data_IF_942695974934
#
_entry.id   IF_942695974934
#
_cell.length_a   1.000
_cell.length_b   1.000
_cell.length_c   1.000
_cell.angle_alpha   90.00
_cell.angle_beta   90.00
_cell.angle_gamma   90.00
#
_symmetry.space_group_name_H-M   'P 1'
#
loop_
_entity.id
_entity.type
_entity.pdbx_description
1 polymer ?
#
# COMPACT_ATOMS: atom_id res chain seq x y z
N UNK A 1 2.80 -14.91 2.13
CA UNK A 1 1.71 -14.87 2.70
C UNK A 1 0.65 -13.72 1.82
N UNK A 2 1.59 -12.32 1.97
CA UNK A 2 1.33 -10.76 1.34
C UNK A 2 0.25 -11.41 -0.07
N UNK A 3 1.01 -11.88 -0.63
CA UNK A 3 0.49 -11.97 -2.06
C UNK A 3 -0.79 -12.12 -2.44
N UNK A 4 -1.44 -12.67 -1.68
CA UNK A 4 -3.23 -13.03 -1.00
C UNK A 4 -4.32 -12.02 -1.23
N UNK A 5 -3.01 -11.43 -1.08
CA UNK A 5 -4.11 -9.60 -0.87
C UNK A 5 -4.47 -8.80 -2.13
N UNK A 6 -3.31 -9.01 -2.69
CA UNK A 6 -3.85 -8.06 -4.16
C UNK A 6 -4.70 -9.21 -5.32
N UNK A 7 -6.00 -8.71 -4.50
CA UNK A 7 -7.12 -8.93 -5.06
C UNK A 7 -8.00 -7.79 -5.05
N UNK A 8 -8.60 -8.12 -6.21
CA UNK A 8 -9.50 -6.25 -6.58
C UNK A 8 -10.71 -6.61 -5.91
N UNK A 9 -11.24 -7.25 -5.06
CA UNK A 9 -11.98 -7.44 -3.75
C UNK A 9 -11.77 -6.65 -2.46
N UNK A 10 -10.55 -6.97 -1.87
CA UNK A 10 -9.73 -5.97 -1.20
C UNK A 10 -9.41 -4.87 -1.25
N UNK A 11 -9.07 -4.27 -2.72
CA UNK A 11 -8.99 -3.10 -2.96
C UNK A 11 -10.56 -2.19 -2.21
N UNK A 12 -11.33 -2.85 -3.01
CA UNK A 12 -12.89 -2.09 -3.85
C UNK A 12 -13.19 -2.40 -1.63
N UNK A 13 -13.53 -3.62 -1.52
CA UNK A 13 -13.67 -3.30 0.77
C UNK A 13 -13.30 -2.29 0.77
N UNK A 14 -11.59 -2.33 1.05
CA UNK A 14 -11.18 -1.20 2.04
C UNK A 14 -11.87 0.24 1.41
N UNK A 15 -11.40 0.50 0.05
CA UNK A 15 -11.94 1.84 -0.21
C UNK A 15 -13.66 2.28 -0.10
N UNK A 16 -14.77 1.22 -0.48
CA UNK A 16 -15.58 1.17 -0.29
C UNK A 16 -16.80 1.75 1.08
N UNK A 17 -16.05 0.59 2.31
CA UNK A 17 -16.63 0.10 3.48
C UNK A 17 -15.75 0.77 4.83
N UNK A 18 -14.19 1.27 4.05
CA UNK A 18 -13.99 2.03 5.39
C UNK A 18 -13.17 3.21 4.79
N UNK A 19 -13.75 3.63 3.43
CA UNK A 19 -13.01 4.93 2.79
C UNK A 19 -11.48 5.18 3.13
N UNK A 20 -10.89 3.91 2.85
CA UNK A 20 -9.75 4.55 3.24
C UNK A 20 -8.68 4.11 2.19
N UNK A 21 -7.59 4.01 2.15
CA UNK A 21 -6.67 4.22 1.15
C UNK A 21 -6.30 2.69 1.26
N UNK A 22 -6.32 1.54 0.22
CA UNK A 22 -5.79 0.23 0.50
C UNK A 22 -3.68 0.64 -0.09
N UNK A 23 -3.00 -0.10 1.11
CA UNK A 23 -1.58 0.03 0.76
C UNK A 23 -1.61 -1.60 1.25
N UNK A 24 -1.19 -2.28 -0.28
CA UNK A 24 -1.29 -3.31 -0.68
C UNK A 24 -0.34 -3.82 -1.46
N UNK A 25 1.10 -4.66 -1.28
CA UNK A 25 1.93 -4.70 -1.95
C UNK A 25 1.38 -5.38 -3.73
N UNK A 26 1.96 -5.14 -4.93
CA UNK A 26 1.19 -5.61 -5.92
C UNK A 26 1.75 -7.29 -6.32
N UNK A 27 1.13 -8.19 -6.59
CA UNK A 27 1.95 -9.54 -6.26
C UNK A 27 2.13 -9.83 -8.08
N UNK A 28 3.16 -9.84 -8.42
CA UNK A 28 4.03 -9.74 -9.84
C UNK A 28 3.73 -11.34 -10.24
N UNK A 29 3.15 -12.58 -8.93
CA UNK A 29 3.25 -13.97 -9.82
C UNK A 29 1.82 -14.03 -10.90
N UNK A 30 2.73 -14.43 -12.42
CA UNK A 30 1.46 -14.84 -13.41
C UNK A 30 2.26 -13.18 -14.13
N UNK A 31 2.60 -12.30 -13.94
CA UNK A 31 2.77 -11.26 -14.66
C UNK A 31 3.92 -11.87 -16.03
N UNK A 32 3.76 -11.93 -17.16
CA UNK A 32 5.12 -11.80 -17.93
C UNK A 32 5.70 -9.86 -18.05
N UNK A 33 4.72 -8.99 -18.21
CA UNK A 33 5.20 -7.72 -18.08
C UNK A 33 4.84 -7.01 -17.22
N UNK A 34 4.96 -5.95 -17.04
CA UNK A 34 4.75 -4.79 -16.10
C UNK A 34 2.91 -4.14 -17.15
N UNK A 35 1.93 -3.93 -16.62
CA UNK A 35 0.45 -3.30 -17.16
C UNK A 35 1.19 -2.22 -18.08
N UNK A 36 0.46 -2.11 -19.56
CA UNK A 36 0.56 -1.31 -20.39
C UNK A 36 0.89 0.63 -19.58
N UNK A 37 1.82 0.90 -20.08
CA UNK A 37 1.95 2.74 -19.73
C UNK A 37 2.93 2.86 -18.30
N UNK A 38 2.91 1.50 -17.86
CA UNK A 38 3.87 1.28 -16.32
C UNK A 38 5.06 0.53 -16.14
N UNK A 39 6.30 1.08 -15.46
CA UNK A 39 7.32 0.44 -15.12
C UNK A 39 6.95 -0.65 -14.07
N UNK A 40 8.41 -1.57 -13.83
CA UNK A 40 8.25 -2.91 -12.55
C UNK A 40 7.91 -2.29 -11.69
N UNK A 41 8.24 -1.13 -11.28
CA UNK A 41 7.65 -0.08 -9.72
C UNK A 41 6.22 0.14 -9.64
N UNK A 42 5.17 -0.21 -10.62
CA UNK A 42 4.30 0.45 -11.32
C UNK A 42 3.79 1.58 -11.29
N UNK A 43 5.49 2.60 -11.80
CA UNK A 43 4.97 3.84 -12.10
C UNK A 43 4.58 4.52 -13.32
N UNK A 44 4.29 4.87 -13.63
CA UNK A 44 3.62 5.92 -15.06
C UNK A 44 5.36 6.22 -15.75
N UNK A 45 5.06 5.90 -16.77
CA UNK A 45 5.98 6.10 -18.00
C UNK A 45 5.64 6.69 -19.44
N UNK A 46 6.40 7.70 -20.08
CA UNK A 46 6.05 7.93 -21.00
C UNK A 46 6.11 7.03 -22.40
N UNK A 47 5.98 7.60 -23.53
CA UNK A 47 5.87 6.73 -24.60
C UNK A 47 7.77 6.00 -24.82
N UNK A 48 8.35 6.89 -24.71
CA UNK A 48 9.89 6.77 -25.05
C UNK A 48 10.48 6.08 -23.59
N UNK A 49 9.23 5.31 -22.92
CA UNK A 49 9.85 4.68 -21.57
C UNK A 49 10.65 5.36 -20.49
N UNK A 50 10.54 6.52 -20.44
CA UNK A 50 11.29 7.62 -18.83
C UNK A 50 9.83 7.46 -17.88
N UNK A 51 10.36 7.34 -16.93
CA UNK A 51 9.20 7.47 -15.76
C UNK A 51 8.93 9.25 -15.88
N UNK A 52 7.67 9.39 -15.34
CA UNK A 52 6.81 10.12 -15.47
C UNK A 52 6.99 11.30 -14.45
N UNK A 53 7.22 12.77 -14.71
CA UNK A 53 7.30 13.42 -12.63
C UNK A 53 5.96 13.50 -11.79
N UNK A 54 5.68 13.07 -11.11
CA UNK A 54 4.75 13.34 -9.83
C UNK A 54 4.48 15.03 -9.95
N UNK A 55 3.42 15.62 -10.28
CA UNK A 55 3.10 17.19 -10.38
C UNK A 55 1.74 17.26 -9.48
N UNK A 56 1.50 16.51 -8.48
CA UNK A 56 0.79 16.79 -7.64
C UNK A 56 -0.79 15.99 -7.42
N UNK A 57 -1.64 16.05 -6.35
CA UNK A 57 -3.00 15.18 -6.63
C UNK A 57 -3.66 16.99 -6.74
N UNK A 58 -4.51 16.29 -7.15
CA UNK A 58 -6.20 17.08 -7.77
C UNK A 58 -7.48 16.49 -7.49
N UNK A 59 -7.79 16.23 -6.15
CA UNK A 59 -8.78 15.89 -5.74
C UNK A 59 -8.47 14.28 -5.67
N UNK A 60 -9.45 13.79 -6.68
CA UNK A 60 -9.22 11.86 -6.78
C UNK A 60 -8.17 11.64 -8.25
N UNK A 61 -7.53 12.67 -8.49
CA UNK A 61 -6.81 12.70 -9.98
C UNK A 61 -5.22 13.15 -9.41
N UNK A 62 -4.13 11.72 -9.56
CA UNK A 62 -2.49 12.41 -9.55
C UNK A 62 -2.63 12.82 -11.31
N UNK A 63 -1.22 13.69 -11.00
CA UNK A 63 -0.84 14.73 -12.18
C UNK A 63 0.45 13.48 -12.03
N UNK A 64 0.59 13.57 -13.39
CA UNK A 64 2.27 13.66 -13.90
C UNK A 64 2.60 14.29 -15.20
N UNK A 65 3.72 14.33 -15.16
CA UNK A 65 4.50 14.79 -16.20
C UNK A 65 5.94 14.44 -16.95
N UNK A 66 6.04 15.32 -17.98
CA UNK A 66 7.42 14.61 -19.08
C UNK A 66 8.57 15.29 -18.04
N UNK A 67 9.23 13.93 -18.27
CA UNK A 67 10.81 14.76 -17.15
C UNK A 67 11.34 15.32 -18.08
N UNK A 68 11.09 15.42 -19.17
CA UNK A 68 11.89 16.32 -20.57
C UNK A 68 12.03 17.94 -19.88
N UNK A 69 10.60 18.20 -20.26
CA UNK A 69 9.76 19.81 -20.13
C UNK A 69 10.08 20.09 -18.73
N UNK A 70 10.37 19.06 -18.17
CA UNK A 70 10.55 19.51 -16.26
C UNK A 70 12.50 19.31 -16.16
N UNK A 71 13.23 19.34 -16.97
CA UNK A 71 14.62 19.42 -16.79
C UNK A 71 14.93 18.22 -16.22
N UNK A 72 14.47 17.07 -15.98
CA UNK A 72 15.08 16.00 -15.29
C UNK A 72 15.72 15.06 -16.12
N UNK A 73 15.60 14.74 -17.63
CA UNK A 73 16.12 13.87 -18.21
C UNK A 73 15.92 14.51 -19.71
N UNK A 74 17.30 14.21 -20.65
CA UNK A 74 17.16 15.01 -21.73
C UNK A 74 16.56 13.93 -22.84
N UNK A 75 15.66 13.52 -23.62
CA UNK A 75 14.92 12.95 -24.82
C UNK A 75 15.80 13.46 -25.92
N UNK A 76 15.64 11.97 -26.59
CA UNK A 76 16.20 12.32 -27.89
C UNK A 76 15.81 13.11 -29.10
N UNK A 77 14.27 12.72 -28.99
CA UNK A 77 13.35 13.71 -29.64
C UNK A 77 12.36 14.51 -28.55
N UNK A 78 13.00 15.65 -28.20
CA UNK A 78 12.53 16.24 -26.97
C UNK A 78 11.28 16.29 -26.67
N UNK A 79 10.23 16.59 -26.40
CA UNK A 79 8.89 16.70 -25.79
C UNK A 79 7.79 16.43 -27.32
N UNK A 80 8.45 16.75 -28.20
CA UNK A 80 7.54 16.66 -28.95
C UNK A 80 7.10 15.66 -29.80
N UNK A 81 7.73 14.53 -29.51
CA UNK A 81 7.06 13.36 -29.70
C UNK A 81 6.08 12.45 -28.73
N UNK A 82 5.94 13.13 -27.61
CA UNK A 82 5.07 12.60 -26.42
C UNK A 82 3.81 13.83 -26.44
N UNK A 83 4.10 14.93 -26.69
CA UNK A 83 2.96 15.84 -27.37
C UNK A 83 3.84 17.17 -27.59
N UNK A 84 2.85 18.01 -28.52
CA UNK A 84 3.18 19.38 -29.54
C UNK A 84 3.15 20.47 -29.06
N UNK A 85 2.67 20.44 -27.28
CA UNK A 85 2.73 22.04 -26.11
C UNK A 85 4.19 21.97 -25.87
N UNK A 86 4.36 23.06 -25.40
CA UNK A 86 5.59 23.52 -24.77
C UNK A 86 5.46 22.72 -22.67
N UNK A 87 4.35 22.81 -22.43
CA UNK A 87 3.54 22.66 -21.19
C UNK A 87 4.23 21.00 -21.90
N UNK A 88 4.55 20.20 -22.52
CA UNK A 88 4.98 18.87 -22.46
C UNK A 88 3.51 17.54 -22.31
N UNK A 89 3.92 16.46 -22.55
CA UNK A 89 3.06 15.37 -22.14
C UNK A 89 2.52 15.84 -20.65
N UNK A 90 1.08 15.27 -20.26
CA UNK A 90 0.60 15.38 -18.84
C UNK A 90 -0.72 14.24 -18.85
N UNK A 91 -0.06 13.30 -17.60
CA UNK A 91 -0.96 11.74 -17.64
C UNK A 91 -2.04 12.47 -16.48
N UNK A 92 -3.39 12.03 -16.06
CA UNK A 92 -3.89 12.39 -15.27
C UNK A 92 -4.85 11.44 -14.46
N UNK A 93 -4.37 10.28 -13.44
CA UNK A 93 -4.69 9.13 -13.73
C UNK A 93 -5.93 9.34 -12.21
N UNK A 94 -7.22 8.71 -12.49
CA UNK A 94 -8.24 8.33 -11.27
C UNK A 94 -7.43 7.29 -10.12
N UNK A 95 -6.71 7.71 -9.58
CA UNK A 95 -6.17 6.71 -8.10
C UNK A 95 -7.38 5.30 -7.54
N UNK A 96 -8.79 6.15 -7.57
CA UNK A 96 -10.01 5.63 -6.83
C UNK A 96 -10.47 4.12 -7.86
N UNK A 97 -10.64 4.58 -9.52
CA UNK A 97 -10.85 3.53 -10.53
C UNK A 97 -10.52 2.97 -10.32
N UNK A 98 -8.87 2.74 -10.51
CA UNK A 98 -8.13 1.96 -10.60
C UNK A 98 -7.23 1.97 -9.65
N UNK A 99 -7.27 1.55 -8.31
CA UNK A 99 -6.61 1.34 -7.01
C UNK A 99 -5.85 0.07 -6.32
N UNK A 100 -5.92 -0.60 -7.50
CA UNK A 100 -5.02 -1.86 -8.02
C UNK A 100 -3.97 -1.81 -8.23
N UNK A 101 -3.68 -0.43 -9.39
CA UNK A 101 -2.38 -0.35 -9.97
C UNK A 101 -1.70 1.37 -9.61
N UNK A 102 -3.03 2.03 -9.61
CA UNK A 102 -2.99 3.26 -9.04
C UNK A 102 -3.03 4.06 -7.11
N UNK A 103 -1.82 4.01 -6.32
CA UNK A 103 -2.46 4.22 -4.78
C UNK A 103 -1.81 5.89 -4.47
N UNK A 104 -2.60 6.92 -3.37
CA UNK A 104 -1.85 7.73 -3.03
C UNK A 104 -1.70 7.36 -1.43
N UNK A 105 -0.44 7.56 -1.37
CA UNK A 105 0.90 8.00 -1.96
C UNK A 105 1.22 6.87 -3.17
N UNK A 106 2.35 7.49 -3.49
CA UNK A 106 2.26 6.65 -5.17
C UNK A 106 3.37 5.85 -4.40
N UNK A 107 2.78 3.81 -5.45
CA UNK A 107 3.26 2.77 -4.74
C UNK A 107 5.35 2.82 -5.04
N UNK A 108 6.14 3.33 -6.04
CA UNK A 108 6.89 4.14 -6.13
C UNK A 108 7.74 5.11 -5.05
N UNK A 109 7.12 5.85 -4.31
CA UNK A 109 7.42 7.01 -3.71
C UNK A 109 8.00 6.18 -2.11
N UNK A 110 8.93 6.73 -1.35
CA UNK A 110 9.54 6.21 -0.13
C UNK A 110 8.16 6.29 0.60
N UNK A 111 7.55 7.68 0.88
CA UNK A 111 6.14 7.80 1.51
C UNK A 111 5.16 6.45 1.84
N UNK A 112 4.97 5.82 0.60
CA UNK A 112 4.55 4.74 0.38
C UNK A 112 4.81 3.54 1.31
N UNK A 113 6.25 3.20 1.00
CA UNK A 113 7.24 2.39 1.92
C UNK A 113 7.17 2.28 3.42
N UNK A 114 7.47 3.58 3.61
CA UNK A 114 7.00 3.72 5.03
C UNK A 114 6.14 3.49 5.45
N UNK A 115 5.15 3.40 4.91
CA UNK A 115 3.62 3.19 5.62
C UNK A 115 3.40 1.53 5.27
N UNK A 116 4.11 1.00 4.03
CA UNK A 116 3.82 -0.44 3.98
C UNK A 116 4.62 -1.17 5.13
N UNK A 117 5.91 -0.27 5.75
CA UNK A 117 6.44 -1.19 6.36
C UNK A 117 5.72 -1.32 8.16
N UNK A 118 4.75 -0.25 8.29
CA UNK A 118 4.50 -0.41 9.31
C UNK A 118 3.64 -1.54 9.58
N UNK A 119 3.17 -2.79 8.41
CA UNK A 119 2.71 -4.24 8.44
C UNK A 119 3.68 -4.50 9.36
N UNK A 120 4.53 -4.69 9.59
CA UNK A 120 5.86 -5.43 10.31
C UNK A 120 4.96 -5.32 12.15
N UNK A 121 4.53 -4.71 12.18
CA UNK A 121 3.83 -4.80 13.85
C UNK A 121 2.79 -5.63 13.83
N UNK A 122 2.38 -5.56 12.83
CA UNK A 122 0.46 -6.56 12.59
C UNK A 122 1.44 -7.73 12.80
N UNK A 123 2.86 -8.05 11.72
CA UNK A 123 2.76 -9.49 11.48
C UNK A 123 3.70 -9.87 12.98
N UNK A 124 4.32 -9.18 13.48
CA UNK A 124 4.40 -9.67 14.89
C UNK A 124 3.30 -9.82 16.08
N UNK A 125 2.10 -9.01 16.04
CA UNK A 125 1.26 -9.04 16.76
C UNK A 125 0.28 -10.47 16.43
N UNK A 126 0.76 -11.04 15.55
CA UNK A 126 -0.05 -12.53 14.51
C UNK A 126 0.80 -13.19 14.91
N UNK A 127 1.93 -12.82 14.93
CA UNK A 127 3.03 -14.25 15.81
C UNK A 127 2.38 -14.43 16.86
N UNK A 128 2.60 -13.36 17.82
CA UNK A 128 2.15 -13.58 19.78
C UNK A 128 0.63 -14.24 19.83
N UNK A 129 -0.26 -13.59 18.82
CA UNK A 129 -1.53 -14.21 18.81
C UNK A 129 -1.21 -16.03 18.57
N UNK A 130 -0.43 -16.75 17.87
CA UNK A 130 -0.28 -17.56 17.11
C UNK A 130 0.47 -18.25 18.68
N UNK A 131 1.76 -18.01 18.27
CA UNK A 131 2.54 -18.65 19.21
C UNK A 131 2.27 -18.47 21.10
N UNK A 132 1.88 -17.37 21.48
CA UNK A 132 1.46 -17.04 23.07
C UNK A 132 0.04 -17.56 23.36
N UNK A 133 -1.13 -17.43 22.63
CA UNK A 133 -2.02 -17.22 22.95
C UNK A 133 -2.92 -18.36 21.55
N UNK A 134 -1.93 -19.17 21.26
CA UNK A 134 -2.81 -20.51 20.72
C UNK A 134 -3.73 -20.59 19.93
N UNK A 135 -3.59 -18.95 18.82
CA UNK A 135 -4.58 -19.20 17.96
C UNK A 135 -5.07 -19.81 16.44
N UNK A 136 -3.93 -20.51 16.28
CA UNK A 136 -3.58 -21.03 15.71
C UNK A 136 -4.27 -22.59 15.57
N UNK A 137 -4.41 -22.81 17.25
CA UNK A 137 -4.80 -24.04 17.44
C UNK A 137 -5.93 -24.55 18.08
N UNK A 138 -7.10 -23.92 17.16
CA UNK A 138 -8.32 -23.95 17.65
C UNK A 138 -8.74 -25.58 18.02
N UNK A 139 -9.16 -26.11 18.53
CA UNK A 139 -9.81 -27.66 18.67
C UNK A 139 -11.70 -27.58 18.87
N UNK A 140 -11.83 -26.35 19.26
CA UNK A 140 -13.37 -26.35 18.51
C UNK A 140 -13.97 -25.93 17.51
N UNK A 141 -14.38 -26.88 16.88
CA UNK A 141 -15.54 -26.29 15.00
C UNK A 141 -16.67 -25.73 15.25
N UNK A 142 -16.66 -24.14 14.31
CA UNK A 142 -17.80 -23.06 14.20
C UNK A 142 -16.91 -22.22 14.01
N UNK A 143 -17.50 -21.35 12.97
CA UNK A 143 -17.12 -20.34 12.89
C UNK A 143 -17.59 -18.71 14.03
N UNK A 144 -18.70 -18.99 14.81
CA UNK A 144 -18.73 -18.38 15.99
C UNK A 144 -18.36 -18.80 17.18
N UNK A 145 -17.53 -19.79 17.30
CA UNK A 145 -16.70 -19.51 18.40
C UNK A 145 -15.28 -19.66 18.23
N UNK A 146 -14.82 -19.64 16.76
CA UNK A 146 -13.29 -19.32 16.40
C UNK A 146 -13.14 -17.81 16.32
N UNK A 147 -14.47 -17.04 16.02
CA UNK A 147 -14.77 -15.60 16.41
C UNK A 147 -14.33 -15.37 17.54
N UNK A 148 -15.04 -16.02 18.45
CA UNK A 148 -15.30 -16.08 19.97
C UNK A 148 -13.66 -15.75 20.81
N UNK A 149 -13.04 -17.09 20.23
CA UNK A 149 -11.98 -17.52 20.96
C UNK A 149 -10.35 -16.41 20.54
N UNK A 150 -10.56 -15.63 19.03
CA UNK A 150 -9.55 -14.84 18.73
C UNK A 150 -10.39 -13.36 19.23
N UNK A 151 -11.31 -13.19 19.08
CA UNK A 151 -11.84 -11.79 20.04
C UNK A 151 -11.20 -11.90 21.70
N UNK A 152 -11.44 -12.76 22.43
CA UNK A 152 -10.37 -13.26 23.87
C UNK A 152 -9.43 -12.95 23.42
N UNK A 153 -8.27 -13.45 22.85
CA UNK A 153 -6.84 -13.29 22.70
C UNK A 153 -6.13 -12.27 22.44
N UNK A 154 -7.05 -11.34 21.67
CA UNK A 154 -6.91 -9.99 21.26
C UNK A 154 -7.25 -9.16 22.49
N UNK A 155 -8.68 -9.27 23.34
CA UNK A 155 -8.72 -8.50 24.32
C UNK A 155 -7.49 -9.00 25.63
N UNK A 156 -7.00 -10.19 26.18
CA UNK A 156 -6.03 -10.87 26.36
C UNK A 156 -4.81 -10.19 26.15
N UNK A 157 -4.13 -9.77 25.14
CA UNK A 157 -2.88 -9.07 24.40
C UNK A 157 -2.47 -8.06 24.34
N UNK A 158 -4.02 -7.18 24.62
CA UNK A 158 -4.19 -5.69 24.76
C UNK A 158 -4.17 -5.16 26.18
N UNK A 159 -4.67 -6.43 27.29
CA UNK A 159 -4.84 -6.24 28.80
C UNK A 159 -3.36 -6.39 29.18
N UNK A 160 -2.68 -7.78 28.57
CA UNK A 160 -1.53 -7.86 29.11
C UNK A 160 -0.23 -6.91 28.74
N UNK A 161 -0.81 -5.79 27.44
CA UNK A 161 0.44 -4.85 26.98
C UNK A 161 0.25 -3.77 27.96
N UNK A 162 -0.96 -3.50 28.03
CA UNK A 162 -1.39 -2.16 29.04
C UNK A 162 -0.75 -2.65 30.75
N UNK A 163 -0.79 -3.33 31.31
CA UNK A 163 -0.55 -3.76 32.28
C UNK A 163 0.86 -4.32 32.56
N UNK A 164 2.05 -4.28 31.62
CA UNK A 164 3.50 -4.35 31.71
C UNK A 164 3.75 -3.25 31.59
N UNK A 165 3.09 -2.27 30.58
CA UNK A 165 3.44 -0.51 30.48
C UNK A 165 2.82 -0.27 32.06
N UNK A 166 1.95 -0.35 32.59
CA UNK A 166 1.68 0.48 33.72
C UNK A 166 2.53 0.16 34.71
N UNK A 167 3.15 -1.21 34.86
CA UNK A 167 4.12 -1.40 35.73
C UNK A 167 5.59 -0.94 35.45
N UNK A 168 5.67 -0.38 34.18
CA UNK A 168 6.77 0.07 33.91
C UNK A 168 6.89 1.69 34.09
N UNK A 169 5.72 2.41 33.72
CA UNK A 169 5.68 3.86 34.21
C UNK A 169 5.73 4.34 35.68
N UNK A 170 5.30 3.33 36.38
CA UNK A 170 5.29 3.35 38.09
C UNK A 170 7.11 2.89 38.84
N UNK A 171 7.38 2.29 37.58
CA UNK A 171 9.37 1.84 38.65
C UNK A 171 9.84 3.10 38.03
N UNK A 172 9.61 3.79 37.03
CA UNK A 172 10.41 4.82 36.94
C UNK A 172 10.54 6.65 37.52
N UNK A 173 9.72 6.12 38.89
CA UNK A 173 9.18 7.46 39.68
C UNK A 173 10.30 7.36 40.72
N UNK A 174 10.98 6.68 40.87
CA UNK A 174 11.92 6.12 42.22
C UNK A 174 13.27 6.22 41.63
#
# INVERSE_FOLDING_TARGET
>A
MDSGYDIKENYDYIMNEFHAQPIIAYNKRGSFAPPEGLNERLHPICSMGYELVYWGKDGDYLKFRCPHVLGKVDCPHGSSWCSSSNYGYCLKINYKKNNRYFSFPIRSSDEWQEIYNLRTSIERCNSRLKEYLNTDNIRSAGIKKAKIFALLNCITLVAGTIAVNVNKSLSKVA
#
